data_IF_415800325216
#
_entry.id   IF_415800325216
#
_cell.length_a   1.000
_cell.length_b   1.000
_cell.length_c   1.000
_cell.angle_alpha   90.00
_cell.angle_beta   90.00
_cell.angle_gamma   90.00
#
_symmetry.space_group_name_H-M   'P 1'
#
loop_
_entity.id
_entity.type
_entity.pdbx_description
1 polymer ?
#
# COMPACT_ATOMS: atom_id res chain seq x y z
N UNK A 1 -8.27 -25.53 4.39
CA UNK A 1 -8.82 -24.21 3.86
C UNK A 1 -8.29 -24.93 2.18
N UNK A 2 -9.56 -24.56 1.21
CA UNK A 2 -9.33 -24.78 0.10
C UNK A 2 -8.72 -23.98 -0.43
N UNK A 3 -7.43 -24.39 -1.59
CA UNK A 3 -6.47 -23.97 -2.29
C UNK A 3 -7.02 -22.39 -3.22
N UNK A 4 -6.89 -21.03 -2.88
CA UNK A 4 -7.50 -20.67 -3.51
C UNK A 4 -6.17 -19.80 -4.95
N UNK A 5 -6.46 -20.50 -5.55
CA UNK A 5 -5.47 -20.92 -6.78
C UNK A 5 -6.44 -19.46 -8.01
N UNK A 6 -6.95 -18.40 -7.68
CA UNK A 6 -7.10 -17.34 -8.58
C UNK A 6 -7.06 -16.17 -8.06
N UNK A 7 -6.35 -15.07 -8.52
CA UNK A 7 -6.10 -13.81 -8.70
C UNK A 7 -7.55 -12.63 -8.47
N UNK A 8 -7.45 -12.34 -7.72
CA UNK A 8 -8.57 -11.21 -7.61
C UNK A 8 -7.94 -9.80 -6.63
N UNK A 9 -8.88 -8.36 -7.21
CA UNK A 9 -8.66 -7.56 -6.04
C UNK A 9 -8.82 -7.75 -4.96
N UNK A 10 -8.23 -7.39 -3.96
CA UNK A 10 -9.16 -7.02 -2.93
C UNK A 10 -10.38 -6.18 -2.41
N UNK A 11 -9.65 -4.81 -3.24
CA UNK A 11 -11.17 -3.96 -3.70
C UNK A 11 -11.33 -4.23 -4.73
N UNK A 12 -12.44 -3.75 -5.73
CA UNK A 12 -12.51 -3.48 -6.88
C UNK A 12 -12.31 -1.85 -7.25
N UNK A 13 -11.47 -1.72 -8.35
CA UNK A 13 -11.23 -0.62 -8.50
C UNK A 13 -9.72 -0.02 -7.93
N UNK A 14 -9.14 -0.76 -7.22
CA UNK A 14 -8.25 -0.60 -6.70
C UNK A 14 -6.67 -0.52 -7.29
N UNK A 15 -6.86 -1.44 -8.22
CA UNK A 15 -5.88 -2.48 -8.78
C UNK A 15 -6.37 -2.07 -10.41
N UNK A 16 -4.84 -1.98 -10.90
CA UNK A 16 -5.10 -2.41 -12.43
C UNK A 16 -3.81 -3.31 -12.78
N UNK A 17 -3.61 -4.00 -13.94
CA UNK A 17 -2.36 -4.75 -14.74
C UNK A 17 -2.21 -3.96 -15.67
N UNK A 18 -0.55 -4.34 -15.74
CA UNK A 18 -0.38 -3.40 -17.18
C UNK A 18 -0.20 -5.08 -17.87
N UNK A 19 0.46 -5.00 -19.23
CA UNK A 19 0.30 -5.59 -20.21
C UNK A 19 1.05 -6.84 -20.36
N UNK A 20 2.24 -6.51 -18.98
CA UNK A 20 2.99 -7.89 -18.92
C UNK A 20 2.74 -8.66 -17.75
N UNK A 21 1.08 -8.67 -17.10
CA UNK A 21 0.59 -9.00 -16.30
C UNK A 21 0.63 -8.68 -14.54
N UNK A 22 1.63 -7.82 -14.52
CA UNK A 22 1.71 -6.99 -13.41
C UNK A 22 0.63 -6.44 -12.66
N UNK A 23 0.60 -6.44 -11.10
CA UNK A 23 -0.67 -5.67 -10.45
C UNK A 23 0.46 -4.28 -10.14
N UNK A 24 -0.66 -2.90 -10.25
CA UNK A 24 -0.27 -1.74 -9.73
C UNK A 24 -1.67 -1.29 -8.60
N UNK A 25 -1.38 -0.23 -7.77
CA UNK A 25 -2.38 0.41 -7.33
C UNK A 25 -3.14 2.06 -8.02
N UNK A 26 -4.32 1.75 -8.36
CA UNK A 26 -5.13 2.89 -8.74
C UNK A 26 -4.80 3.86 -7.62
N UNK A 27 -4.36 5.31 -7.83
CA UNK A 27 -4.52 6.38 -7.23
C UNK A 27 -5.01 7.42 -7.36
N UNK A 28 -5.02 8.68 -7.10
CA UNK A 28 -5.68 9.89 -8.22
C UNK A 28 -4.58 10.58 -8.06
N UNK A 29 -4.70 11.80 -9.02
CA UNK A 29 -3.75 13.15 -9.35
C UNK A 29 -4.28 14.24 -9.53
N UNK A 30 -4.07 15.19 -8.64
CA UNK A 30 -4.65 16.99 -8.57
C UNK A 30 -3.87 16.85 -10.14
N UNK A 31 -4.82 17.46 -11.02
CA UNK A 31 -3.84 18.54 -12.25
C UNK A 31 -3.55 19.66 -11.92
N UNK A 32 -4.18 19.81 -10.80
CA UNK A 32 -3.38 21.51 -10.69
C UNK A 32 -2.21 21.64 -9.67
N UNK A 33 -2.06 21.06 -9.04
CA UNK A 33 -1.18 21.02 -7.50
C UNK A 33 -0.20 19.47 -7.74
N UNK A 34 -0.09 18.45 -8.67
CA UNK A 34 0.13 17.45 -8.81
C UNK A 34 0.17 16.33 -7.64
N UNK A 35 -0.17 16.80 -6.85
CA UNK A 35 -0.88 15.97 -5.18
C UNK A 35 -1.41 14.33 -5.59
N UNK A 36 -0.67 13.72 -5.05
CA UNK A 36 -0.93 12.38 -5.95
C UNK A 36 -1.67 11.42 -4.21
N UNK A 37 -3.00 10.78 -4.23
CA UNK A 37 -3.67 10.29 -3.38
C UNK A 37 -4.09 8.79 -3.25
N UNK A 38 -3.82 7.66 -2.75
CA UNK A 38 -4.49 6.73 -2.24
C UNK A 38 -5.08 6.80 -1.03
N UNK A 39 -6.11 6.04 -0.98
CA UNK A 39 -7.13 5.37 -1.98
C UNK A 39 -7.44 6.13 -3.03
N UNK A 40 -7.92 5.37 -4.33
CA UNK A 40 -8.49 6.44 -5.13
C UNK A 40 -9.78 7.07 -4.54
N UNK A 41 -9.87 8.18 -5.34
CA UNK A 41 -11.32 8.92 -4.96
C UNK A 41 -11.34 10.28 -6.04
N UNK A 42 -12.58 10.24 -6.19
CA UNK A 42 -13.07 11.24 -7.13
C UNK A 42 -13.35 12.57 -7.65
N UNK A 43 -12.85 13.27 -6.32
CA UNK A 43 -12.70 14.48 -5.71
C UNK A 43 -11.70 15.09 -4.66
N UNK A 44 -12.08 16.30 -4.45
CA UNK A 44 -11.77 16.58 -3.06
C UNK A 44 -10.03 16.61 -2.90
N UNK A 45 -8.95 17.94 -3.98
CA UNK A 45 -7.70 17.41 -3.51
C UNK A 45 -7.26 17.88 -1.90
N UNK A 46 -6.52 16.84 -1.27
CA UNK A 46 -6.26 16.64 0.08
C UNK A 46 -5.33 17.65 0.72
N UNK A 47 -4.89 18.33 -0.47
CA UNK A 47 -3.51 19.29 -0.21
C UNK A 47 -4.27 20.70 0.11
N UNK A 48 -3.82 21.23 1.70
CA UNK A 48 -4.74 22.62 2.04
C UNK A 48 -4.55 24.19 1.02
N UNK A 49 -3.23 23.43 1.03
CA UNK A 49 -2.89 24.80 -0.49
C UNK A 49 -3.93 24.75 -1.77
N UNK A 50 -4.37 24.27 -1.86
CA UNK A 50 -4.74 23.75 -3.55
C UNK A 50 -6.45 24.06 -3.19
N UNK A 51 -6.83 24.70 -4.07
CA UNK A 51 -8.65 24.90 -4.17
C UNK A 51 -9.25 24.08 -5.36
N UNK A 52 -8.39 22.95 -5.68
CA UNK A 52 -8.78 22.24 -6.75
C UNK A 52 -9.82 21.26 -6.05
N UNK A 53 -10.97 21.05 -6.83
CA UNK A 53 -11.37 19.60 -6.63
C UNK A 53 -11.62 18.38 -7.02
N UNK A 54 -10.75 18.56 -8.68
CA UNK A 54 -10.31 17.32 -9.77
C UNK A 54 -9.66 16.79 -8.95
N UNK A 55 -10.05 15.78 -9.94
CA UNK A 55 -8.74 14.43 -9.05
C UNK A 55 -9.04 13.53 -10.05
N UNK A 56 -7.80 13.35 -10.86
CA UNK A 56 -7.91 12.14 -12.31
C UNK A 56 -7.14 10.63 -11.79
N UNK A 57 -7.47 9.43 -12.39
CA UNK A 57 -7.48 8.22 -12.08
C UNK A 57 -6.00 8.48 -12.41
N UNK A 58 -4.94 7.42 -11.96
CA UNK A 58 -3.81 7.52 -12.17
C UNK A 58 -3.54 5.78 -12.34
N UNK A 59 -2.31 5.32 -12.73
CA UNK A 59 -1.84 4.15 -12.19
C UNK A 59 -0.48 4.40 -11.81
N UNK A 60 -0.44 4.00 -10.18
CA UNK A 60 0.79 4.21 -9.30
C UNK A 60 2.27 3.44 -9.78
N UNK A 61 3.43 3.86 -9.14
CA UNK A 61 4.63 2.72 -9.43
C UNK A 61 4.42 2.20 -8.49
N UNK A 62 5.06 0.73 -8.72
CA UNK A 62 5.07 0.01 -8.21
C UNK A 62 6.57 -0.01 -7.27
N UNK A 63 7.01 0.90 -7.13
CA UNK A 63 7.98 1.25 -6.69
C UNK A 63 7.85 2.27 -5.87
N UNK A 64 8.68 2.53 -3.95
CA UNK A 64 9.08 3.41 -3.80
C UNK A 64 10.33 3.34 -2.89
N UNK A 65 10.95 4.82 -2.12
CA UNK A 65 11.96 4.56 -1.16
C UNK A 65 11.09 4.62 0.36
N UNK A 66 10.86 3.43 1.11
CA UNK A 66 10.55 3.69 2.80
C UNK A 66 11.24 5.21 3.62
N UNK A 67 9.90 5.63 3.66
CA UNK A 67 10.29 6.81 4.50
C UNK A 67 10.32 6.98 6.18
N UNK A 68 9.37 5.75 6.46
CA UNK A 68 9.59 5.74 7.91
C UNK A 68 8.99 4.17 7.76
N UNK A 69 8.73 3.48 9.20
CA UNK A 69 8.38 1.91 9.52
C UNK A 69 8.21 2.28 11.07
N UNK A 70 7.47 1.48 11.49
CA UNK A 70 7.56 0.50 12.70
C UNK A 70 7.23 -0.78 12.97
N UNK A 71 7.65 -1.69 13.41
CA UNK A 71 7.27 -2.84 14.23
C UNK A 71 6.10 -3.08 14.81
N UNK A 72 5.39 -3.80 14.45
CA UNK A 72 3.94 -3.67 15.37
C UNK A 72 4.39 -5.46 15.52
N UNK A 73 4.28 -5.68 17.19
CA UNK A 73 4.41 -6.83 17.62
C UNK A 73 3.41 -7.77 18.31
N UNK A 74 2.31 -6.94 18.17
CA UNK A 74 1.14 -7.62 18.92
C UNK A 74 0.99 -8.86 18.22
N UNK A 75 0.36 -10.39 18.76
CA UNK A 75 -1.08 -10.88 18.20
C UNK A 75 -1.94 -10.19 17.76
N UNK A 76 -2.24 -10.56 16.45
CA UNK A 76 -3.87 -10.38 15.63
C UNK A 76 -4.74 -10.58 16.48
N UNK A 77 -5.63 -9.44 16.91
CA UNK A 77 -7.15 -9.95 17.51
C UNK A 77 -7.64 -11.29 17.12
N UNK A 78 -8.67 -12.08 17.87
CA UNK A 78 -9.46 -12.66 17.26
C UNK A 78 -10.55 -11.92 15.89
N UNK A 79 -10.56 -12.39 15.07
CA UNK A 79 -10.87 -14.36 14.88
C UNK A 79 -9.28 -14.73 13.65
N UNK A 80 -8.09 -13.65 13.26
CA UNK A 80 -7.09 -13.58 12.68
C UNK A 80 -6.49 -15.33 13.58
N UNK A 81 -6.10 -16.33 12.76
CA UNK A 81 -5.66 -17.75 12.47
C UNK A 81 -3.62 -17.06 12.95
N UNK A 82 -3.31 -17.31 14.34
CA UNK A 82 -1.88 -17.42 14.39
C UNK A 82 -1.24 -18.65 14.29
N UNK A 83 -0.25 -18.68 13.38
CA UNK A 83 0.07 -20.06 12.76
C UNK A 83 1.13 -20.60 14.19
N UNK A 84 1.33 -19.68 14.92
CA UNK A 84 2.28 -20.31 15.62
C UNK A 84 1.90 -19.35 17.46
N UNK A 85 2.20 -20.43 18.54
CA UNK A 85 2.71 -19.62 19.64
C UNK A 85 3.20 -18.44 20.00
N UNK A 86 2.83 -17.42 20.55
CA UNK A 86 4.09 -15.90 20.75
C UNK A 86 4.95 -16.53 21.37
N UNK A 87 5.90 -17.26 20.79
CA UNK A 87 7.19 -17.55 21.57
C UNK A 87 8.02 -16.92 20.77
N UNK A 88 8.35 -15.73 21.72
CA UNK A 88 9.16 -14.43 21.64
C UNK A 88 11.17 -15.23 20.78
N UNK A 89 10.98 -14.86 19.17
CA UNK A 89 12.07 -15.37 18.89
C UNK A 89 12.71 -14.04 18.87
N UNK A 90 14.71 -14.47 19.40
CA UNK A 90 15.63 -13.56 19.77
C UNK A 90 15.25 -12.33 18.05
N UNK A 91 14.72 -11.37 18.19
CA UNK A 91 14.92 -10.77 16.85
C UNK A 91 16.38 -11.47 15.92
N UNK A 92 16.54 -10.93 14.66
CA UNK A 92 17.21 -11.27 14.01
C UNK A 92 17.77 -9.81 13.90
N UNK A 93 18.99 -9.70 14.47
CA UNK A 93 20.09 -8.34 14.38
C UNK A 93 19.83 -8.09 13.09
N UNK A 94 19.28 -7.10 12.82
CA UNK A 94 19.54 -6.45 11.26
C UNK A 94 20.84 -5.42 11.15
N UNK A 95 21.76 -6.32 10.65
CA UNK A 95 23.00 -5.27 10.48
C UNK A 95 22.52 -4.44 9.25
N UNK A 96 22.49 -3.03 9.34
CA UNK A 96 22.36 -2.53 8.63
C UNK A 96 23.43 -1.99 7.46
N UNK A 97 24.05 -2.07 6.37
CA UNK A 97 25.11 -1.55 5.85
C UNK A 97 25.22 0.18 6.31
N UNK A 98 25.81 0.63 7.04
CA UNK A 98 26.28 2.31 7.22
C UNK A 98 26.83 2.57 5.71
N UNK A 99 26.26 3.56 5.59
CA UNK A 99 26.65 4.14 4.27
C UNK A 99 27.98 5.00 4.31
N UNK A 100 29.08 4.80 3.97
CA UNK A 100 30.07 5.36 3.47
C UNK A 100 29.90 6.26 2.25
#
# INVERSE_FOLDING_TARGET
>A
MPEVTSQAPAVDGWFATDDAGNPHLTGSKCPQCGTYVFPPRENNCPNPACESDALESVVLSRRGKLWSYTENRYAPPPPYPSPTPSSRSPSPRWSWPTRG
#
